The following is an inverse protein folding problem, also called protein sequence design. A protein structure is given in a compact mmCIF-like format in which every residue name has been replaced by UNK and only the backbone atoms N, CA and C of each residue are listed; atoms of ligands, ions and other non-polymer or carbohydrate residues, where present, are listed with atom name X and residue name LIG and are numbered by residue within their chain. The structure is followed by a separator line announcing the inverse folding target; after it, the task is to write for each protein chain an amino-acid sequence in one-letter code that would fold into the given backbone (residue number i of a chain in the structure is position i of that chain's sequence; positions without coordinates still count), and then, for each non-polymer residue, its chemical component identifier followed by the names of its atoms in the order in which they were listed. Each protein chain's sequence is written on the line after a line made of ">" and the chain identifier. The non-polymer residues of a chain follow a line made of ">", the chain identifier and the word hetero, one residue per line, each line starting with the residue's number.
data_IF_270050962272
#
_entry.id   IF_270050962272
#
_cell.length_a   1.000
_cell.length_b   1.000
_cell.length_c   1.000
_cell.angle_alpha   90.00
_cell.angle_beta   90.00
_cell.angle_gamma   90.00
#
_symmetry.space_group_name_H-M   'P 1'
#
loop_
_entity.id
_entity.type
_entity.pdbx_description
1 polymer ?
#
# COMPACT_ATOMS: atom_id res chain seq x y z
N UNK A 1 24.65 -36.15 17.81
CA UNK A 1 24.75 -34.74 17.47
C UNK A 1 24.24 -33.88 16.36
N UNK A 2 24.94 -34.42 15.38
CA UNK A 2 24.79 -33.03 14.11
C UNK A 2 23.58 -33.80 13.22
N UNK A 3 23.20 -34.80 13.10
CA UNK A 3 21.57 -34.77 12.45
C UNK A 3 20.73 -34.51 13.13
N UNK A 4 20.74 -33.75 14.58
CA UNK A 4 19.48 -33.16 15.69
C UNK A 4 19.44 -31.45 14.85
N UNK A 5 20.56 -30.90 14.45
CA UNK A 5 21.14 -29.75 13.72
C UNK A 5 20.41 -29.38 12.50
N UNK A 6 20.61 -30.36 11.69
CA UNK A 6 20.32 -30.59 10.21
C UNK A 6 18.55 -30.49 9.97
N UNK A 7 18.18 -31.39 11.28
CA UNK A 7 16.67 -31.50 10.78
C UNK A 7 15.59 -30.40 11.22
N UNK A 8 16.51 -29.51 12.36
CA UNK A 8 15.58 -28.45 13.25
C UNK A 8 16.00 -27.41 11.95
N UNK A 9 17.20 -27.44 11.35
CA UNK A 9 17.17 -26.07 9.76
C UNK A 9 16.13 -26.18 9.20
N UNK A 10 16.41 -27.63 8.47
CA UNK A 10 15.37 -27.61 7.45
C UNK A 10 14.01 -27.56 7.85
N UNK A 11 13.91 -27.78 9.02
CA UNK A 11 12.02 -27.32 9.49
C UNK A 11 11.67 -26.10 9.70
N UNK A 12 12.90 -25.30 10.44
CA UNK A 12 12.86 -23.82 9.81
C UNK A 12 12.81 -23.58 8.60
N UNK A 13 13.94 -23.43 7.55
CA UNK A 13 13.68 -23.45 5.99
C UNK A 13 12.56 -23.93 5.34
N UNK A 14 11.82 -24.81 5.92
CA UNK A 14 10.31 -25.28 5.39
C UNK A 14 9.41 -23.95 6.00
N UNK A 15 9.35 -24.20 7.37
CA UNK A 15 8.35 -22.92 7.53
C UNK A 15 8.17 -21.20 6.69
N UNK A 16 9.34 -20.82 7.10
CA UNK A 16 10.15 -19.99 6.21
C UNK A 16 9.24 -19.42 5.07
N UNK A 17 9.61 -20.87 4.28
CA UNK A 17 9.39 -20.91 2.24
C UNK A 17 7.49 -20.90 2.33
N UNK A 18 6.66 -21.43 3.29
CA UNK A 18 5.72 -21.71 3.28
C UNK A 18 4.79 -20.34 3.84
N UNK A 19 5.21 -19.87 4.93
CA UNK A 19 5.17 -18.40 4.41
C UNK A 19 4.92 -17.31 4.27
N UNK A 20 5.81 -17.52 3.18
CA UNK A 20 5.85 -16.49 1.82
C UNK A 20 5.00 -16.66 0.59
N UNK A 21 4.64 -18.01 0.42
CA UNK A 21 3.81 -18.37 -0.23
C UNK A 21 2.12 -18.42 0.35
N UNK A 22 2.38 -18.41 1.30
CA UNK A 22 0.95 -17.91 1.94
C UNK A 22 0.37 -16.72 1.95
N UNK A 23 1.78 -16.14 2.08
CA UNK A 23 1.25 -14.52 1.98
C UNK A 23 1.11 -13.64 0.63
N UNK A 24 1.72 -14.17 -0.57
CA UNK A 24 1.89 -14.15 -1.77
C UNK A 24 0.49 -14.37 -2.47
N UNK A 25 0.13 -15.78 -2.05
CA UNK A 25 -1.31 -16.25 -2.35
C UNK A 25 -2.26 -15.26 -1.83
N UNK A 26 -2.26 -14.84 -0.61
CA UNK A 26 -2.92 -13.83 0.17
C UNK A 26 -3.18 -12.47 -0.70
N UNK A 27 -1.61 -12.42 -1.62
CA UNK A 27 -1.40 -11.00 -2.22
C UNK A 27 -2.41 -11.02 -3.52
N UNK A 28 -2.66 -12.54 -4.33
CA UNK A 28 -3.27 -12.46 -4.86
C UNK A 28 -5.01 -12.51 -5.07
N UNK A 29 -5.26 -13.22 -3.95
CA UNK A 29 -6.53 -13.19 -3.95
C UNK A 29 -7.41 -11.54 -3.35
N UNK A 30 -6.42 -11.34 -2.91
CA UNK A 30 -6.65 -9.80 -2.92
C UNK A 30 -6.83 -8.56 -3.81
N UNK A 31 -5.24 -8.93 -4.71
CA UNK A 31 -5.84 -8.46 -6.26
C UNK A 31 -6.64 -8.76 -6.69
N UNK A 32 -7.64 -9.59 -7.32
CA UNK A 32 -8.72 -10.20 -7.49
C UNK A 32 -9.69 -9.34 -7.34
N UNK A 33 -10.14 -9.20 -5.82
CA UNK A 33 -10.44 -8.23 -5.48
C UNK A 33 -11.07 -7.10 -5.72
N UNK A 34 -9.54 -6.35 -5.88
CA UNK A 34 -9.42 -4.51 -6.91
C UNK A 34 -9.46 -4.48 -7.90
N UNK A 35 -9.36 -5.73 -8.60
CA UNK A 35 -9.71 -6.05 -10.12
C UNK A 35 -11.63 -5.95 -10.15
N UNK A 36 -11.76 -6.83 -9.17
CA UNK A 36 -13.59 -6.82 -9.51
C UNK A 36 -14.52 -5.90 -8.90
N UNK A 37 -13.61 -5.05 -8.03
CA UNK A 37 -14.35 -3.83 -7.50
C UNK A 37 -13.85 -2.61 -8.66
N UNK A 38 -12.94 -2.51 -9.27
CA UNK A 38 -12.76 -2.07 -10.27
C UNK A 38 -13.76 -2.62 -12.00
N UNK A 39 -14.05 -3.41 -12.01
CA UNK A 39 -14.48 -3.80 -13.14
C UNK A 39 -15.98 -3.87 -12.78
N UNK A 40 -16.54 -3.89 -11.46
CA UNK A 40 -17.85 -3.66 -10.97
C UNK A 40 -18.47 -2.10 -11.70
N UNK A 41 -17.43 -1.07 -10.65
CA UNK A 41 -17.79 0.19 -11.42
C UNK A 41 -17.36 0.48 -12.89
N UNK A 42 -16.89 0.02 -13.58
CA UNK A 42 -16.40 -0.13 -15.07
C UNK A 42 -18.00 -0.33 -15.82
N UNK A 43 -18.29 -1.47 -15.21
CA UNK A 43 -19.43 -2.14 -15.73
C UNK A 43 -20.91 -1.72 -15.30
N UNK A 44 -21.05 -0.72 -14.87
CA UNK A 44 -22.21 -0.51 -13.80
C UNK A 44 -22.83 -1.56 -12.45
N UNK A 45 -21.99 -2.74 -12.43
CA UNK A 45 -22.28 -3.76 -11.91
C UNK A 45 -22.08 -3.99 -10.17
N UNK A 46 -22.09 -5.12 -9.34
CA UNK A 46 -21.42 -4.73 -7.99
C UNK A 46 -21.33 -6.48 -7.81
N UNK A 47 -20.09 -6.30 -8.70
CA UNK A 47 -19.23 -7.87 -8.45
C UNK A 47 -18.56 -8.08 -6.95
N UNK A 48 -18.29 -6.16 -6.28
CA UNK A 48 -17.22 -6.58 -5.51
C UNK A 48 -17.44 -4.97 -4.55
N UNK A 49 -18.68 -5.40 -4.04
CA UNK A 49 -18.64 -3.37 -3.28
C UNK A 49 -18.34 -3.27 -2.37
N UNK A 50 -17.26 -3.42 -1.45
CA UNK A 50 -16.01 -3.37 -0.89
C UNK A 50 -15.18 -4.12 -1.31
N UNK A 51 -14.62 -3.90 -2.20
CA UNK A 51 -13.39 -4.70 -2.90
C UNK A 51 -12.13 -3.15 -2.62
N UNK A 52 -12.58 -1.99 -2.40
CA UNK A 52 -11.55 -1.40 -1.98
C UNK A 52 -10.62 -1.30 -0.82
N UNK A 53 -11.23 -2.12 0.19
CA UNK A 53 -10.78 -2.99 1.35
C UNK A 53 -9.76 -3.43 1.40
N UNK A 54 -9.46 -3.99 -0.02
CA UNK A 54 -7.90 -4.85 -0.20
C UNK A 54 -6.88 -4.10 -0.51
N UNK A 55 -6.97 -2.87 -0.26
CA UNK A 55 -5.81 -1.64 -0.45
C UNK A 55 -5.63 -1.72 1.48
N UNK A 56 -6.40 -1.85 2.08
CA UNK A 56 -5.71 -1.64 3.64
C UNK A 56 -5.00 -3.03 3.93
N UNK A 57 -5.95 -3.97 3.27
CA UNK A 57 -5.16 -5.76 3.18
C UNK A 57 -3.66 -5.77 3.20
N UNK A 58 -3.32 -5.20 1.47
CA UNK A 58 -2.04 -4.55 1.27
C UNK A 58 -1.31 -3.86 2.02
N UNK A 59 -1.78 -2.79 2.39
CA UNK A 59 -0.85 -2.31 3.47
C UNK A 59 -0.98 -2.76 5.05
N UNK A 60 -1.28 -3.73 5.34
CA UNK A 60 -1.12 -4.53 6.32
C UNK A 60 0.37 -5.57 6.10
N UNK A 61 -0.23 -6.21 5.39
CA UNK A 61 0.62 -6.58 4.61
C UNK A 61 1.71 -5.88 4.70
N UNK A 62 2.14 -5.27 3.96
CA UNK A 62 3.01 -4.71 3.15
C UNK A 62 4.10 -4.24 5.01
N UNK A 63 3.45 -3.90 6.00
CA UNK A 63 3.77 -3.04 7.35
C UNK A 63 4.31 -4.62 7.81
N UNK A 64 3.43 -6.05 8.14
CA UNK A 64 4.15 -7.31 8.34
C UNK A 64 5.61 -7.79 7.83
N UNK A 65 5.55 -7.81 6.31
CA UNK A 65 6.58 -8.50 5.23
C UNK A 65 7.74 -7.58 5.43
N UNK A 66 7.76 -5.96 5.58
CA UNK A 66 9.00 -5.10 5.70
C UNK A 66 9.26 -5.40 7.01
N UNK A 67 8.41 -5.73 8.17
CA UNK A 67 9.15 -5.27 9.49
C UNK A 67 9.90 -6.86 9.52
N UNK A 68 9.07 -8.00 9.43
CA UNK A 68 10.28 -9.12 9.48
C UNK A 68 11.48 -8.99 8.07
N UNK A 69 11.52 -8.81 7.35
CA UNK A 69 12.72 -8.99 6.61
C UNK A 69 13.66 -7.07 6.31
N UNK A 70 12.81 -6.27 6.91
CA UNK A 70 14.15 -5.09 7.29
C UNK A 70 14.12 -4.49 8.55
N UNK A 71 13.29 -4.69 9.40
CA UNK A 71 13.30 -4.82 10.68
C UNK A 71 14.30 -4.46 11.49
N UNK A 72 14.78 -5.79 11.80
CA UNK A 72 16.62 -5.96 11.90
C UNK A 72 17.46 -5.09 11.32
N UNK A 73 17.49 -5.37 10.23
CA UNK A 73 18.42 -4.43 9.15
C UNK A 73 18.76 -3.09 9.15
N UNK A 74 17.24 -2.48 9.71
CA UNK A 74 16.92 -0.71 9.55
C UNK A 74 17.78 -0.39 10.97
N UNK A 75 17.44 -1.23 12.00
CA UNK A 75 18.11 -1.15 13.65
C UNK A 75 19.45 -1.20 13.69
N UNK A 76 20.21 -2.40 12.53
CA UNK A 76 21.67 -2.46 12.25
C UNK A 76 22.20 -1.69 11.73
N UNK A 77 21.45 -0.19 10.74
CA UNK A 77 22.35 1.01 10.44
C UNK A 77 21.75 0.79 8.70
N UNK A 78 20.96 -0.09 8.36
CA UNK A 78 20.81 0.22 6.70
C UNK A 78 20.15 1.68 6.65
N UNK A 79 20.90 2.28 6.04
CA UNK A 79 20.14 3.28 5.46
C UNK A 79 18.89 3.42 5.02
N UNK A 80 18.10 4.56 5.39
CA UNK A 80 16.72 4.88 5.14
C UNK A 80 16.45 4.89 3.50
N UNK A 81 17.56 6.02 2.82
CA UNK A 81 17.91 6.07 1.75
C UNK A 81 17.72 4.77 0.38
N UNK A 82 18.33 3.62 1.22
CA UNK A 82 18.76 2.43 0.80
C UNK A 82 17.92 1.61 0.85
N UNK A 83 17.38 1.31 1.99
CA UNK A 83 16.05 1.19 1.89
C UNK A 83 14.69 1.48 1.01
N UNK A 84 14.38 2.89 0.59
CA UNK A 84 13.20 3.27 0.12
C UNK A 84 13.74 2.85 -1.64
N UNK A 85 14.74 3.11 -1.67
CA UNK A 85 15.34 2.95 -3.34
C UNK A 85 15.39 0.79 -3.67
N UNK A 86 15.19 -0.09 -2.39
CA UNK A 86 15.41 -1.32 -3.11
C UNK A 86 13.77 -1.74 -2.93
N UNK A 87 12.84 -0.67 -2.50
CA UNK A 87 11.45 -0.71 -2.21
C UNK A 87 10.79 0.09 -3.51
N UNK A 88 11.17 1.49 -3.57
CA UNK A 88 10.83 1.93 -5.14
C UNK A 88 10.71 1.14 -6.39
N UNK A 89 12.43 0.38 -6.95
CA UNK A 89 12.50 0.03 -7.90
C UNK A 89 11.25 -1.31 -8.31
N UNK A 90 11.16 -1.44 -7.36
CA UNK A 90 9.85 -2.55 -7.33
C UNK A 90 8.29 -2.13 -8.17
N UNK A 91 7.97 -0.96 -7.16
CA UNK A 91 6.93 -0.66 -7.86
C UNK A 91 6.73 0.26 -8.87
N UNK A 92 8.17 1.07 -9.08
CA UNK A 92 8.16 2.18 -10.13
C UNK A 92 7.40 1.76 -11.67
N UNK A 93 8.13 0.30 -12.34
CA UNK A 93 7.77 -0.31 -13.56
C UNK A 93 6.28 -0.52 -13.62
N UNK A 94 5.49 -1.02 -12.70
CA UNK A 94 4.01 -1.06 -12.71
C UNK A 94 3.33 0.55 -12.62
N UNK A 95 4.09 1.06 -11.65
CA UNK A 95 3.32 2.43 -12.04
C UNK A 95 3.62 3.31 -13.20
N UNK A 96 4.45 3.16 -13.79
CA UNK A 96 5.04 3.89 -14.84
C UNK A 96 4.11 3.41 -15.97
N UNK A 97 4.27 1.67 -16.29
CA UNK A 97 2.94 1.47 -17.28
C UNK A 97 1.33 1.60 -17.10
N UNK A 98 1.22 1.94 -15.57
CA UNK A 98 -0.34 2.13 -14.94
C UNK A 98 -0.51 4.29 -15.68
N UNK A 99 0.90 4.80 -15.36
CA UNK A 99 0.45 6.18 -16.05
C UNK A 99 0.46 6.42 -17.24
N UNK A 100 1.26 4.97 -18.23
CA UNK A 100 1.66 5.17 -19.93
C UNK A 100 -0.02 4.80 -20.38
N UNK A 101 -0.70 4.04 -19.39
CA UNK A 101 -2.02 3.69 -19.74
C UNK A 101 -3.21 4.49 -19.42
N UNK A 102 -3.12 5.56 -18.71
CA UNK A 102 -4.02 6.08 -18.42
C UNK A 102 -3.78 7.59 -18.83
N UNK A 103 -2.61 8.18 -19.60
CA UNK A 103 -2.07 9.20 -20.50
C UNK A 103 -2.62 8.88 -21.72
N UNK A 104 -3.06 7.40 -22.12
CA UNK A 104 -3.42 6.84 -23.87
C UNK A 104 -4.43 7.25 -23.51
N UNK A 105 -5.32 6.85 -22.25
CA UNK A 105 -7.09 6.89 -22.32
C UNK A 105 -7.18 8.11 -22.34
N UNK A 106 -6.40 9.13 -21.36
CA UNK A 106 -6.82 10.31 -21.55
C UNK A 106 -7.12 11.27 -23.07
N UNK A 107 -5.47 11.07 -23.17
CA UNK A 107 -5.60 10.83 -25.13
C UNK A 107 -6.47 11.09 -26.36
N UNK A 108 -6.95 9.64 -25.74
CA UNK A 108 -8.22 9.08 -26.53
C UNK A 108 -9.27 9.73 -26.71
N UNK A 109 -9.54 9.98 -25.23
CA UNK A 109 -10.90 10.79 -24.58
C UNK A 109 -10.91 12.02 -25.48
N UNK A 110 -9.76 12.99 -25.31
CA UNK A 110 -9.77 14.13 -25.96
C UNK A 110 -9.74 14.00 -27.71
N UNK A 111 -9.73 12.70 -28.51
CA UNK A 111 -9.51 12.83 -30.16
C UNK A 111 -10.91 12.70 -30.48
N UNK A 112 -11.58 12.03 -29.24
CA UNK A 112 -13.26 11.28 -29.41
C UNK A 112 -14.08 12.50 -28.97
N UNK A 113 -13.72 13.41 -28.67
CA UNK A 113 -14.26 14.12 -28.29
C UNK A 113 -15.15 14.42 -27.05
N UNK A 114 -14.61 13.31 -25.93
CA UNK A 114 -15.29 12.78 -25.18
C UNK A 114 -15.64 14.19 -23.72
N UNK A 115 -17.28 14.67 -23.30
CA UNK A 115 -17.04 16.07 -23.01
C UNK A 115 -16.78 15.52 -21.51
N UNK A 116 -16.33 14.84 -21.07
CA UNK A 116 -15.24 14.33 -19.69
C UNK A 116 -14.06 14.52 -19.51
N UNK A 117 -13.31 14.89 -20.66
CA UNK A 117 -11.84 14.56 -21.15
C UNK A 117 -11.51 15.82 -20.10
N UNK A 118 -10.30 15.65 -19.92
CA UNK A 118 -9.47 17.01 -19.45
C UNK A 118 -8.44 17.18 -20.46
N UNK A 119 -8.06 18.38 -20.31
CA UNK A 119 -7.76 19.28 -21.64
C UNK A 119 -6.28 18.77 -21.62
N UNK A 120 -5.35 19.00 -22.59
CA UNK A 120 -4.03 18.41 -23.43
C UNK A 120 -3.03 19.13 -22.41
N UNK A 121 -2.89 20.37 -21.84
CA UNK A 121 -2.05 20.76 -20.51
C UNK A 121 -2.32 20.19 -19.27
N UNK A 122 -3.61 19.33 -19.02
CA UNK A 122 -3.79 19.02 -17.55
C UNK A 122 -3.40 18.07 -17.56
N UNK A 123 -3.19 16.64 -19.07
CA UNK A 123 -2.55 15.54 -19.04
C UNK A 123 -1.42 15.81 -19.26
N UNK A 124 -0.81 16.14 -19.67
CA UNK A 124 0.64 16.68 -20.03
C UNK A 124 1.24 17.21 -18.28
N UNK A 125 1.27 17.83 -17.66
CA UNK A 125 1.29 18.70 -16.32
C UNK A 125 1.55 17.35 -15.18
N UNK A 126 0.10 16.63 -15.22
CA UNK A 126 -0.34 15.20 -14.39
C UNK A 126 0.51 14.01 -14.79
N UNK A 127 0.83 13.84 -16.13
CA UNK A 127 2.14 13.03 -16.96
C UNK A 127 3.39 13.30 -16.00
N UNK A 128 3.78 15.01 -16.30
CA UNK A 128 5.18 15.11 -15.76
C UNK A 128 5.27 15.21 -14.23
N UNK A 129 4.22 15.85 -13.82
CA UNK A 129 3.88 15.23 -11.71
C UNK A 129 4.25 13.77 -11.83
N UNK A 130 3.30 12.96 -12.23
CA UNK A 130 2.71 11.40 -12.17
C UNK A 130 4.45 10.43 -12.54
N UNK A 131 5.72 10.99 -13.25
CA UNK A 131 6.50 10.40 -13.31
C UNK A 131 7.44 10.51 -12.14
N UNK A 132 7.29 11.78 -11.48
CA UNK A 132 7.95 11.60 -10.26
C UNK A 132 7.02 11.12 -9.08
N UNK A 133 6.02 10.50 -9.76
CA UNK A 133 5.53 9.77 -8.36
C UNK A 133 4.43 10.66 -7.84
N UNK A 134 4.39 12.00 -8.18
CA UNK A 134 3.53 13.04 -6.98
C UNK A 134 2.05 13.30 -7.38
N UNK A 135 1.68 13.41 -6.64
CA UNK A 135 0.06 13.78 -6.69
C UNK A 135 0.23 15.64 -7.65
N UNK A 136 -0.99 15.38 -9.18
CA UNK A 136 -1.16 16.65 -9.76
C UNK A 136 -1.84 17.68 -8.68
N UNK A 137 -1.75 18.91 -8.93
CA UNK A 137 -2.12 20.18 -8.11
C UNK A 137 -3.27 20.65 -9.27
N UNK A 138 -2.86 20.04 -10.65
CA UNK A 138 -3.56 20.86 -12.05
C UNK A 138 -5.00 20.06 -12.21
N UNK A 139 -5.18 19.00 -11.31
CA UNK A 139 -6.28 18.56 -11.88
C UNK A 139 -7.72 19.07 -10.68
N UNK A 140 -9.01 19.06 -10.82
CA UNK A 140 -10.07 19.98 -10.12
C UNK A 140 -10.25 18.59 -9.02
N UNK A 141 -10.16 17.56 -8.91
CA UNK A 141 -10.77 16.48 -8.00
C UNK A 141 -9.29 15.39 -7.75
N UNK A 142 -9.01 14.51 -8.79
CA UNK A 142 -8.50 13.62 -8.61
C UNK A 142 -6.74 13.89 -8.16
N UNK A 143 -6.40 12.71 -7.15
CA UNK A 143 -4.83 12.84 -6.99
C UNK A 143 -3.91 12.87 -8.03
N UNK A 144 -4.57 11.45 -9.20
CA UNK A 144 -3.68 10.86 -10.13
C UNK A 144 -4.57 10.98 -11.38
N UNK A 145 -4.99 11.71 -12.05
CA UNK A 145 -6.47 12.00 -12.91
C UNK A 145 -5.93 10.50 -14.08
N UNK A 146 -4.27 10.62 -13.95
CA UNK A 146 -3.78 9.25 -15.06
C UNK A 146 -3.41 8.10 -14.51
N UNK A 147 -3.81 8.05 -13.39
CA UNK A 147 -3.25 6.63 -12.57
C UNK A 147 -4.08 6.35 -11.74
N UNK A 148 -5.45 6.11 -11.92
CA UNK A 148 -6.62 6.21 -10.43
C UNK A 148 -6.06 5.10 -9.10
N UNK A 149 -5.53 4.43 -9.09
CA UNK A 149 -4.68 3.38 -7.85
C UNK A 149 -3.42 4.23 -7.47
N UNK A 150 -2.93 5.47 -8.60
CA UNK A 150 -1.32 5.58 -7.87
C UNK A 150 -1.23 6.19 -6.44
N UNK A 151 -2.48 6.73 -5.65
CA UNK A 151 -2.72 7.32 -4.65
C UNK A 151 -1.98 6.30 -3.79
N UNK A 152 -2.68 4.92 -3.55
CA UNK A 152 -1.84 4.06 -2.56
C UNK A 152 -0.22 3.68 -2.48
N UNK A 153 -0.09 3.55 -3.86
CA UNK A 153 1.38 2.91 -4.19
C UNK A 153 2.20 4.34 -3.38
N UNK A 154 1.63 5.63 -4.24
CA UNK A 154 2.34 6.88 -3.26
C UNK A 154 2.18 6.61 -2.07
N UNK A 155 1.10 6.48 -0.61
CA UNK A 155 1.32 6.64 0.36
C UNK A 155 2.18 5.58 0.95
N UNK A 156 2.26 4.53 0.18
CA UNK A 156 3.09 2.76 0.17
C UNK A 156 4.44 3.62 0.19
N UNK A 157 4.86 4.45 -0.57
CA UNK A 157 6.09 5.01 0.08
C UNK A 157 6.49 6.08 0.63
N UNK A 158 5.67 6.80 1.17
CA UNK A 158 5.31 7.98 2.17
C UNK A 158 5.76 6.95 3.61
N UNK A 159 4.99 5.75 3.68
CA UNK A 159 4.43 5.22 5.14
C UNK A 159 5.85 4.21 5.25
N UNK A 160 6.24 3.69 4.37
CA UNK A 160 7.93 2.70 4.05
C UNK A 160 8.99 3.81 4.46
N UNK A 161 8.96 4.80 4.10
CA UNK A 161 10.16 6.13 5.10
C UNK A 161 9.75 6.54 5.65
N UNK A 162 8.49 6.66 6.35
CA UNK A 162 8.41 6.79 7.72
C UNK A 162 8.63 5.33 8.95
N UNK A 163 7.94 4.80 7.95
CA UNK A 163 8.73 3.46 8.78
C UNK A 163 10.58 3.03 9.27
N UNK A 164 11.03 3.23 8.06
CA UNK A 164 12.35 3.45 8.36
C UNK A 164 13.31 4.11 9.10
N UNK A 165 12.70 5.52 8.84
CA UNK A 165 12.75 6.70 9.66
C UNK A 165 12.36 6.34 11.40
N UNK A 166 11.67 6.22 11.60
CA UNK A 166 11.11 6.37 12.67
C UNK A 166 10.30 5.06 13.19
N UNK A 167 9.36 4.45 13.09
CA UNK A 167 8.42 3.37 13.08
C UNK A 167 9.07 2.16 13.82
N UNK A 168 10.23 1.77 13.17
CA UNK A 168 11.00 0.70 13.42
C UNK A 168 12.23 0.96 14.95
N UNK A 169 12.10 2.00 15.56
CA UNK A 169 12.26 2.44 16.49
C UNK A 169 11.53 2.42 17.80
N UNK A 170 10.26 2.60 17.16
CA UNK A 170 9.31 3.32 18.49
C UNK A 170 8.98 1.75 18.87
N UNK A 171 8.29 1.68 20.40
CA UNK A 171 7.78 0.64 21.15
C UNK A 171 6.68 0.68 20.93
N UNK A 172 5.90 -0.80 21.17
CA UNK A 172 4.66 -0.90 20.73
C UNK A 172 3.72 -0.71 21.14
N UNK A 173 4.00 0.26 22.44
CA UNK A 173 2.56 1.12 22.92
C UNK A 173 2.66 2.13 22.02
N UNK A 174 3.49 3.06 21.34
CA UNK A 174 3.10 3.92 20.66
C UNK A 174 2.61 3.24 19.31
N UNK A 175 2.56 2.32 18.86
CA UNK A 175 2.75 2.20 17.40
C UNK A 175 1.05 1.57 17.87
N UNK A 176 0.52 0.79 19.04
CA UNK A 176 -0.80 0.61 19.23
C UNK A 176 -1.53 1.99 19.55
N UNK A 177 -1.06 3.22 20.49
CA UNK A 177 -1.35 4.35 20.58
C UNK A 177 -1.77 4.79 19.07
N UNK A 178 -1.11 4.99 17.84
CA UNK A 178 -1.41 5.23 16.71
C UNK A 178 -2.34 4.64 15.80
N UNK A 179 -2.57 3.46 16.28
CA UNK A 179 -3.39 2.14 15.43
C UNK A 179 -4.64 2.84 16.12
N UNK A 180 -4.74 3.01 17.48
CA UNK A 180 -6.07 3.68 18.28
C UNK A 180 -6.59 4.41 17.68
N UNK A 181 -5.78 5.64 17.33
CA UNK A 181 -6.35 7.30 16.86
C UNK A 181 -6.52 7.36 15.47
N UNK A 182 -5.79 6.79 14.65
CA UNK A 182 -5.99 6.32 13.43
C UNK A 182 -7.71 5.35 13.09
N UNK A 183 -7.78 4.63 14.10
CA UNK A 183 -9.05 3.70 14.00
C UNK A 183 -10.17 4.42 14.46
N UNK A 184 -9.92 5.51 15.53
CA UNK A 184 -11.02 6.02 16.04
C UNK A 184 -11.33 7.05 14.94
N UNK A 185 -10.67 7.87 14.11
CA UNK A 185 -10.51 8.47 12.90
C UNK A 185 -11.14 8.17 11.53
N UNK A 186 -11.14 7.03 11.44
CA UNK A 186 -11.71 6.33 10.69
C UNK A 186 -12.89 6.30 10.38
N UNK A 187 -13.18 5.68 12.27
CA UNK A 187 -14.75 5.07 12.57
C UNK A 187 -15.61 6.59 12.40
N UNK A 188 -14.92 7.94 12.90
CA UNK A 188 -15.58 9.04 12.92
C UNK A 188 -15.71 9.40 11.01
N UNK A 189 -15.33 8.95 10.40
CA UNK A 189 -15.36 9.20 8.91
C UNK A 189 -16.08 8.87 8.32
N UNK A 190 -16.31 7.10 8.51
CA UNK A 190 -16.97 6.53 8.41
C UNK A 190 -18.57 6.83 8.61
N UNK A 191 -18.87 7.00 9.68
CA UNK A 191 -20.36 7.81 10.98
C UNK A 191 -20.83 8.82 9.65
N UNK A 192 -19.36 9.85 9.38
CA UNK A 192 -19.92 11.04 8.42
C UNK A 192 -20.74 10.84 7.24
N UNK A 193 -19.65 9.78 6.35
CA UNK A 193 -19.84 9.61 5.09
C UNK A 193 -20.41 8.28 4.41
N UNK A 194 -20.74 7.05 5.26
CA UNK A 194 -21.24 5.92 5.31
C UNK A 194 -20.03 5.10 4.61
N UNK A 195 -19.25 5.19 4.05
CA UNK A 195 -17.85 4.55 3.67
C UNK A 195 -16.62 4.68 3.95
N UNK A 196 -15.81 4.21 3.81
CA UNK A 196 -14.49 4.02 3.95
C UNK A 196 -13.75 4.18 2.04
N UNK A 197 -14.28 4.37 0.92
CA UNK A 197 -13.67 4.27 -0.34
C UNK A 197 -13.59 5.67 -0.83
N UNK A 198 -12.69 5.87 -0.06
CA UNK A 198 -11.61 7.66 -0.43
C UNK A 198 -10.27 6.97 0.36
N UNK A 199 -9.46 8.50 -0.47
CA UNK A 199 -7.96 8.35 -0.60
C UNK A 199 -7.47 8.93 -1.87
N UNK A 200 -8.00 9.04 -2.87
CA UNK A 200 -8.05 9.11 -4.38
C UNK A 200 -8.43 10.50 -5.21
N UNK A 201 -8.64 10.94 -3.61
CA UNK A 201 -9.09 12.42 -4.52
C UNK A 201 -8.19 13.63 -3.05
N UNK A 202 -8.03 14.53 -3.52
CA UNK A 202 -7.99 15.76 -2.69
C UNK A 202 -8.79 16.28 -1.35
N UNK A 203 -10.35 15.68 -1.50
CA UNK A 203 -11.10 16.23 -0.39
C UNK A 203 -10.72 14.84 0.26
N UNK A 204 -10.62 13.85 -0.19
CA UNK A 204 -10.13 11.90 0.51
C UNK A 204 -9.27 12.02 1.03
N UNK A 205 -8.13 12.45 0.52
CA UNK A 205 -6.59 12.30 0.88
C UNK A 205 -6.74 11.91 2.35
N UNK A 206 -6.84 12.96 3.29
CA UNK A 206 -6.68 12.60 4.81
C UNK A 206 -7.32 11.36 5.23
N UNK A 207 -8.25 10.74 4.72
CA UNK A 207 -8.86 9.37 4.96
C UNK A 207 -7.86 7.87 4.64
N UNK A 208 -7.71 8.65 3.24
CA UNK A 208 -6.17 7.25 2.51
C UNK A 208 -5.21 7.64 3.69
N UNK A 209 -4.51 8.46 4.46
CA UNK A 209 -3.95 8.98 4.87
C UNK A 209 -4.05 8.19 6.41
N UNK A 210 -4.81 8.10 7.01
CA UNK A 210 -5.32 7.18 8.34
C UNK A 210 -5.26 5.64 8.04
N UNK A 211 -6.04 5.50 6.94
CA UNK A 211 -6.22 3.80 6.66
C UNK A 211 -5.11 3.53 6.29
N UNK A 212 -3.44 3.65 5.74
CA UNK A 212 -2.63 3.24 5.44
C UNK A 212 -1.45 3.19 6.77
N UNK A 213 -2.36 4.29 7.92
CA UNK A 213 -1.39 4.45 9.45
C UNK A 213 -2.02 3.32 10.12
N UNK A 214 -3.22 3.04 9.76
CA UNK A 214 -3.98 1.90 10.65
C UNK A 214 -3.44 0.54 10.33
N UNK A 215 -3.64 0.13 9.06
CA UNK A 215 -3.48 -0.92 8.36
C UNK A 215 -2.11 -1.23 8.51
N UNK A 216 -0.97 -0.47 8.29
CA UNK A 216 0.48 -0.59 8.20
C UNK A 216 0.47 -0.76 9.83
N UNK A 217 0.34 -0.07 10.76
CA UNK A 217 0.86 -0.33 11.92
C UNK A 217 0.46 -1.46 12.31
N UNK A 218 -0.73 -2.04 12.27
CA UNK A 218 -1.50 -3.38 12.42
C UNK A 218 -0.31 -4.62 12.17
N UNK A 219 -0.27 -4.07 10.76
CA UNK A 219 1.38 -4.89 10.12
C UNK A 219 2.27 -5.36 10.86
N UNK A 220 3.34 -3.81 11.14
CA UNK A 220 4.12 -3.89 11.87
C UNK A 220 4.02 -4.57 13.59
N UNK A 221 3.11 -4.84 13.86
CA UNK A 221 2.85 -4.91 15.30
C UNK A 221 2.38 -6.53 15.54
N UNK A 222 1.83 -7.18 14.44
CA UNK A 222 1.92 -8.68 14.06
C UNK A 222 3.08 -9.17 14.03
N UNK A 223 3.85 -8.24 13.27
CA UNK A 223 4.90 -8.88 12.90
C UNK A 223 6.33 -8.77 14.55
N UNK A 224 5.93 -7.94 14.93
CA UNK A 224 6.78 -7.85 16.10
C UNK A 224 6.45 -8.74 17.13
N UNK A 225 5.21 -9.50 17.25
CA UNK A 225 4.38 -10.04 18.19
C UNK A 225 4.83 -11.43 17.82
N UNK A 226 4.95 -12.04 16.27
CA UNK A 226 5.40 -13.40 15.63
C UNK A 226 6.54 -13.60 16.21
N UNK A 227 8.00 -12.37 15.63
CA UNK A 227 8.96 -12.88 16.32
C UNK A 227 9.24 -13.13 17.48
N UNK A 228 8.45 -12.09 18.86
CA UNK A 228 8.58 -12.54 20.05
C UNK A 228 8.07 -13.82 20.34
N UNK A 229 6.90 -14.31 19.69
CA UNK A 229 6.22 -15.54 19.71
C UNK A 229 7.99 -17.29 19.54
N UNK A 230 8.47 -16.64 18.22
CA UNK A 230 9.03 -17.47 17.69
C UNK A 230 10.75 -17.81 18.80
N UNK A 231 10.55 -16.08 19.06
CA UNK A 231 12.24 -16.21 20.66
C UNK A 231 11.76 -17.34 21.72
N UNK A 232 10.56 -17.32 21.79
CA UNK A 232 10.09 -17.82 23.42
C UNK A 232 10.08 -19.61 23.31
N UNK A 233 9.61 -19.74 21.80
CA UNK A 233 9.65 -20.97 21.26
C UNK A 233 10.72 -21.68 21.25
N UNK A 234 11.77 -21.17 21.04
CA UNK A 234 13.20 -21.66 20.96
C UNK A 234 14.60 -21.42 21.83
#
# INVERSE_FOLDING_TARGET
>A
MCSRRASTFQSRQKMHRDRYYLLDAMRGVAALLVVFFHAGSFMQTNYAARGYLAVDFFFALSGFVITMSYGGRLRAGLSVWRFTMIRLIRFYPLFLVGLALGATKALGALFFADPQAISMAQITLSALWGIVMLPTLFAPHELYPLNGPAWSLFLEVAINVAFAAWFVRWRDSSLVFLAVIAALIMTIFLGHTGTLNGGWAWSTFGVGVTRITFAFTVGVLLARYSIHIERRVS
#
